data_IF_446891548940
#
_entry.id   IF_446891548940
#
_cell.length_a   1.000
_cell.length_b   1.000
_cell.length_c   1.000
_cell.angle_alpha   90.00
_cell.angle_beta   90.00
_cell.angle_gamma   90.00
#
_symmetry.space_group_name_H-M   'P 1'
#
loop_
_entity.id
_entity.type
_entity.pdbx_description
1 polymer ?
#
# COMPACT_ATOMS: atom_id res chain seq x y z
N UNK A 1 -20.12 -11.52 -8.85
CA UNK A 1 -18.68 -10.89 -8.32
C UNK A 1 -18.85 -9.25 -9.18
N UNK A 2 -18.45 -8.05 -8.31
CA UNK A 2 -18.74 -7.33 -9.05
C UNK A 2 -16.94 -7.10 -9.51
N UNK A 3 -16.39 -7.03 -10.81
CA UNK A 3 -15.03 -7.21 -11.46
C UNK A 3 -14.09 -6.03 -10.79
N UNK A 4 -12.89 -6.45 -10.70
CA UNK A 4 -11.75 -5.85 -10.06
C UNK A 4 -11.64 -4.11 -10.58
N UNK A 5 -11.72 -2.92 -9.53
CA UNK A 5 -12.58 -1.78 -9.74
C UNK A 5 -11.27 -1.08 -11.17
N UNK A 6 -9.77 -2.12 -11.24
CA UNK A 6 -8.45 -1.25 -11.56
C UNK A 6 -8.27 -1.50 -13.37
N UNK A 7 -9.94 -2.75 -13.20
CA UNK A 7 -9.78 -3.11 -14.78
C UNK A 7 -11.10 -2.41 -15.29
N UNK A 8 -11.91 -1.48 -14.67
CA UNK A 8 -12.91 -1.15 -15.22
C UNK A 8 -12.57 0.16 -15.89
N UNK A 9 -12.57 0.53 -17.66
CA UNK A 9 -12.12 1.79 -18.04
C UNK A 9 -12.19 3.03 -17.34
N UNK A 10 -13.34 3.72 -17.29
CA UNK A 10 -12.93 4.67 -16.63
C UNK A 10 -12.42 4.70 -15.12
N UNK A 11 -12.39 4.08 -14.48
CA UNK A 11 -11.30 3.67 -12.83
C UNK A 11 -9.63 3.43 -13.59
N UNK A 12 -9.39 3.23 -14.40
CA UNK A 12 -8.38 2.95 -14.77
C UNK A 12 -7.72 4.60 -15.43
N UNK A 13 -8.96 4.89 -16.46
CA UNK A 13 -8.16 5.87 -16.91
C UNK A 13 -8.31 7.46 -15.73
N UNK A 14 -9.00 7.47 -14.84
CA UNK A 14 -9.19 8.39 -13.83
C UNK A 14 -7.75 8.04 -12.84
N UNK A 15 -7.28 6.39 -12.96
CA UNK A 15 -5.97 6.63 -11.81
C UNK A 15 -4.72 6.86 -12.82
N UNK A 16 -5.12 6.63 -14.05
CA UNK A 16 -3.67 7.25 -14.72
C UNK A 16 -3.38 8.37 -14.58
N UNK A 17 -4.16 9.26 -14.00
CA UNK A 17 -4.44 10.88 -14.43
C UNK A 17 -3.71 11.46 -12.37
N UNK A 18 -3.82 10.68 -12.28
CA UNK A 18 -3.20 10.44 -10.69
C UNK A 18 -1.98 10.93 -10.45
N UNK A 19 -1.08 11.61 -9.86
CA UNK A 19 -0.22 12.42 -9.78
C UNK A 19 1.25 11.63 -9.41
N UNK A 20 0.48 10.57 -8.41
CA UNK A 20 1.83 9.02 -8.55
C UNK A 20 1.88 7.65 -9.79
N UNK A 21 0.77 7.71 -10.35
CA UNK A 21 0.98 7.10 -11.19
C UNK A 21 1.43 7.65 -12.36
N UNK A 22 1.45 9.18 -12.83
CA UNK A 22 2.37 9.93 -14.02
C UNK A 22 3.79 9.74 -13.77
N UNK A 23 4.05 10.41 -12.17
CA UNK A 23 4.85 11.29 -11.63
C UNK A 23 5.99 10.09 -10.50
N UNK A 24 5.67 8.84 -10.77
CA UNK A 24 6.21 7.61 -9.82
C UNK A 24 6.12 8.06 -8.32
N UNK A 25 7.38 7.54 -7.68
CA UNK A 25 7.69 7.49 -6.44
C UNK A 25 8.00 9.21 -6.12
N UNK A 26 8.45 9.87 -6.67
CA UNK A 26 8.28 11.47 -6.13
C UNK A 26 7.77 11.85 -6.76
N UNK A 27 6.44 11.43 -7.36
CA UNK A 27 5.13 12.61 -6.95
C UNK A 27 4.25 11.76 -6.04
N UNK A 28 4.37 10.77 -5.06
CA UNK A 28 4.01 10.08 -3.85
C UNK A 28 4.68 10.54 -2.51
N UNK A 29 3.36 11.35 -1.58
CA UNK A 29 3.42 12.70 -1.00
C UNK A 29 4.27 11.63 0.45
N UNK A 30 3.87 10.61 1.00
CA UNK A 30 4.71 9.40 1.49
C UNK A 30 6.25 8.77 1.34
N UNK A 31 6.20 9.16 -0.06
CA UNK A 31 7.77 7.90 -0.71
C UNK A 31 9.04 8.51 0.55
N UNK A 32 9.08 9.92 0.78
CA UNK A 32 10.29 10.07 1.10
C UNK A 32 10.59 8.92 2.64
N UNK A 33 9.41 8.77 3.64
CA UNK A 33 9.26 8.44 4.76
C UNK A 33 9.33 6.71 4.49
N UNK A 34 8.54 6.49 3.52
CA UNK A 34 8.34 5.04 3.24
C UNK A 34 9.87 4.71 2.79
N UNK A 35 10.66 5.43 1.75
CA UNK A 35 11.94 4.93 1.60
C UNK A 35 12.61 4.95 2.27
N UNK A 36 12.76 5.84 3.51
CA UNK A 36 13.77 5.61 4.66
C UNK A 36 13.81 4.38 5.59
N UNK A 37 12.34 3.83 5.59
CA UNK A 37 12.32 2.60 5.78
C UNK A 37 12.88 1.55 5.48
N UNK A 38 13.06 1.31 3.70
CA UNK A 38 13.85 0.18 3.09
C UNK A 38 14.72 -0.51 4.11
N UNK A 39 15.29 -1.39 3.95
CA UNK A 39 16.28 -1.61 4.03
C UNK A 39 17.24 -1.97 3.21
N UNK A 40 18.98 -2.33 2.94
CA UNK A 40 19.58 -2.40 1.60
C UNK A 40 19.05 -3.61 1.23
N UNK A 41 19.16 -3.31 -0.24
CA UNK A 41 18.66 -4.11 -1.19
C UNK A 41 19.44 -4.93 -2.37
N UNK A 42 20.67 -4.19 -2.51
CA UNK A 42 21.63 -4.88 -2.57
C UNK A 42 22.13 -5.75 -2.49
N UNK A 43 22.09 -6.94 -4.11
CA UNK A 43 21.65 -8.31 -4.24
C UNK A 43 20.69 -8.96 -3.36
N UNK A 44 19.49 -8.59 -3.33
CA UNK A 44 18.48 -8.95 -2.41
C UNK A 44 16.81 -9.66 -3.54
N UNK A 45 16.51 -10.80 -3.11
CA UNK A 45 15.52 -10.94 -4.06
C UNK A 45 13.87 -10.30 -3.04
N UNK A 46 13.23 -9.51 -4.04
CA UNK A 46 11.61 -8.34 -3.24
C UNK A 46 10.54 -8.96 -4.00
N UNK A 47 10.03 -8.82 -3.28
CA UNK A 47 8.57 -9.42 -3.57
C UNK A 47 7.58 -8.10 -3.39
N UNK A 48 6.95 -7.28 -4.44
CA UNK A 48 6.01 -6.66 -4.19
C UNK A 48 4.61 -7.01 -4.57
N UNK A 49 3.51 -6.92 -3.63
CA UNK A 49 2.33 -7.23 -3.38
C UNK A 49 1.18 -6.46 -3.16
N UNK A 50 0.77 -6.62 -4.51
CA UNK A 50 -0.27 -5.33 -5.11
C UNK A 50 0.45 -4.10 -6.06
N UNK A 51 1.74 -4.79 -6.44
CA UNK A 51 2.24 -4.03 -6.98
C UNK A 51 2.31 -2.67 -8.14
N UNK A 52 0.59 -2.82 -8.35
CA UNK A 52 0.18 -1.99 -9.77
C UNK A 52 0.98 -1.77 -10.82
N UNK A 53 1.59 -0.14 -11.01
CA UNK A 53 2.64 0.21 -11.87
C UNK A 53 4.07 -0.37 -12.17
N UNK A 54 4.30 -1.07 -10.93
CA UNK A 54 5.62 -2.05 -10.92
C UNK A 54 6.59 -0.62 -10.03
N UNK A 55 6.77 0.58 -9.46
CA UNK A 55 7.12 1.97 -9.07
C UNK A 55 8.43 1.25 -8.10
N UNK A 56 8.02 0.23 -7.21
CA UNK A 56 8.69 -0.20 -5.80
C UNK A 56 9.74 -1.10 -6.48
N UNK A 57 9.11 -1.99 -7.45
CA UNK A 57 9.76 -2.94 -8.55
C UNK A 57 10.69 -2.79 -8.95
N UNK A 58 10.96 -1.68 -9.56
CA UNK A 58 11.81 -0.43 -10.68
C UNK A 58 12.90 0.08 -9.62
N UNK A 59 12.26 0.67 -8.46
CA UNK A 59 13.12 1.16 -7.16
C UNK A 59 14.12 0.00 -6.33
N UNK A 60 13.22 -1.33 -6.24
CA UNK A 60 14.32 -2.50 -5.81
C UNK A 60 15.66 -3.14 -6.47
N UNK A 61 15.64 -2.92 -7.96
CA UNK A 61 16.62 -2.89 -8.98
C UNK A 61 17.22 -2.25 -9.06
N UNK A 62 16.63 -0.55 -9.07
CA UNK A 62 17.87 0.41 -8.90
C UNK A 62 18.72 0.43 -7.97
N UNK A 63 17.87 -0.16 -6.64
CA UNK A 63 18.73 -0.09 -5.52
C UNK A 63 19.76 -1.56 -5.38
N UNK A 64 19.66 -1.80 -6.26
CA UNK A 64 20.38 -3.43 -6.61
C UNK A 64 20.13 -4.60 -6.16
N UNK A 65 18.90 -4.86 -5.76
CA UNK A 65 17.83 -6.05 -5.94
C UNK A 65 18.42 -7.12 -7.06
N UNK A 66 18.84 -8.56 -6.62
CA UNK A 66 18.74 -8.87 -8.11
C UNK A 66 17.74 -10.38 -8.55
N UNK A 67 16.65 -10.52 -8.12
CA UNK A 67 15.54 -10.78 -8.61
C UNK A 67 13.92 -10.00 -7.59
N UNK A 68 13.15 -9.44 -8.25
CA UNK A 68 11.90 -8.92 -7.82
C UNK A 68 10.63 -9.71 -8.82
N UNK A 69 10.01 -10.06 -7.64
CA UNK A 69 8.46 -10.44 -8.42
C UNK A 69 7.23 -9.32 -7.70
N UNK A 70 6.68 -8.68 -9.15
CA UNK A 70 5.36 -7.69 -8.66
C UNK A 70 4.47 -8.79 -8.57
N UNK A 71 3.50 -8.72 -7.99
CA UNK A 71 2.03 -9.03 -8.31
C UNK A 71 0.92 -8.41 -7.97
N UNK A 72 -0.27 -8.31 -8.96
CA UNK A 72 -0.91 -7.93 -8.85
C UNK A 72 -2.29 -8.44 -9.44
N UNK A 73 -3.66 -8.30 -9.02
CA UNK A 73 -5.05 -8.93 -9.74
C UNK A 73 -5.17 -8.34 -10.39
N UNK A 74 -4.60 -6.78 -11.12
CA UNK A 74 -4.99 -6.41 -12.82
C UNK A 74 -4.30 -6.39 -13.82
N UNK A 75 -4.65 -7.34 -14.62
CA UNK A 75 -3.94 -7.19 -15.75
C UNK A 75 -3.63 -6.02 -16.45
N UNK A 76 -4.34 -4.81 -16.52
CA UNK A 76 -4.54 -4.30 -16.98
C UNK A 76 -2.95 -2.89 -16.13
N UNK A 77 -3.25 -3.08 -14.86
CA UNK A 77 -1.70 -2.66 -14.04
C UNK A 77 -0.83 -3.26 -14.65
N UNK A 78 -0.79 -3.98 -15.03
CA UNK A 78 0.68 -5.01 -15.00
C UNK A 78 1.13 -4.94 -16.44
N UNK A 79 0.07 -4.81 -17.19
CA UNK A 79 0.70 -3.99 -18.54
C UNK A 79 1.58 -2.95 -18.27
N UNK A 80 1.16 -1.74 -18.10
CA UNK A 80 1.86 -0.99 -17.66
C UNK A 80 2.94 -0.96 -17.04
N UNK A 81 3.50 -1.93 -16.13
CA UNK A 81 4.05 -2.12 -15.59
C UNK A 81 5.26 -2.78 -16.22
N UNK A 82 5.28 -3.22 -17.07
CA UNK A 82 6.16 -3.99 -18.24
C UNK A 82 6.31 -3.25 -18.93
N UNK A 83 5.71 -2.32 -19.53
CA UNK A 83 5.81 -1.22 -20.09
C UNK A 83 6.89 0.02 -19.75
N UNK A 84 6.54 0.17 -18.74
CA UNK A 84 7.21 1.61 -17.73
C UNK A 84 8.21 1.29 -17.15
N UNK A 85 7.59 0.34 -16.19
CA UNK A 85 9.10 -0.58 -15.11
C UNK A 85 9.68 -1.46 -15.35
N UNK A 86 10.16 -2.07 -16.68
CA UNK A 86 10.24 -4.22 -16.89
C UNK A 86 11.75 -3.30 -16.81
N UNK A 87 12.44 -4.60 -16.16
CA UNK A 87 14.09 -4.75 -16.18
C UNK A 87 14.25 -6.23 -16.16
N UNK A 88 14.94 -6.67 -17.01
CA UNK A 88 14.97 -8.64 -16.78
C UNK A 88 15.15 -8.96 -15.49
N UNK A 89 15.58 -8.37 -14.73
CA UNK A 89 15.51 -8.91 -13.21
C UNK A 89 14.22 -8.93 -12.24
N UNK A 90 12.80 -8.32 -13.09
CA UNK A 90 11.72 -8.11 -12.93
C UNK A 90 10.34 -9.03 -13.84
N UNK A 91 9.85 -9.58 -12.34
CA UNK A 91 8.87 -10.49 -13.01
C UNK A 91 7.63 -9.99 -12.55
N UNK A 92 6.44 -9.93 -13.74
CA UNK A 92 5.29 -9.61 -12.92
C UNK A 92 4.03 -10.29 -13.71
N UNK A 93 3.33 -10.83 -12.33
CA UNK A 93 2.31 -11.70 -12.68
C UNK A 93 1.12 -11.97 -11.94
N UNK A 94 0.04 -12.00 -12.87
CA UNK A 94 -1.16 -11.56 -12.42
C UNK A 94 -1.51 -12.56 -11.36
N UNK A 95 -1.77 -12.36 -10.17
CA UNK A 95 -2.12 -12.75 -8.62
C UNK A 95 -2.53 -12.48 -7.46
N UNK A 96 -4.14 -13.25 -6.85
CA UNK A 96 -4.32 -11.99 -5.37
C UNK A 96 -3.40 -12.35 -4.42
N UNK A 97 -2.90 -11.24 -3.92
CA UNK A 97 -2.23 -11.60 -2.30
C UNK A 97 -2.23 -12.58 -1.72
N UNK A 98 -3.72 -13.01 -1.37
CA UNK A 98 -4.18 -14.34 -0.64
C UNK A 98 -3.97 -15.61 -1.93
N UNK A 99 -4.38 -15.51 -3.07
CA UNK A 99 -3.59 -16.74 -3.75
C UNK A 99 -2.27 -17.22 -4.20
N UNK A 100 -1.37 -16.00 -3.51
CA UNK A 100 0.30 -16.30 -4.27
C UNK A 100 0.98 -17.28 -3.37
N UNK A 101 1.49 -18.43 -3.82
CA UNK A 101 1.54 -19.73 -3.10
C UNK A 101 2.87 -19.42 -1.59
N UNK A 102 3.21 -18.34 -1.75
CA UNK A 102 4.20 -18.06 -0.35
C UNK A 102 5.33 -18.69 -0.28
N UNK A 103 6.43 -19.24 -1.36
CA UNK A 103 7.04 -20.63 -1.31
C UNK A 103 8.19 -20.18 -0.16
N UNK A 104 8.38 -21.42 1.24
CA UNK A 104 9.51 -20.86 2.27
C UNK A 104 10.67 -20.31 1.93
N UNK A 105 11.39 -19.06 2.89
CA UNK A 105 12.20 -18.61 2.98
C UNK A 105 12.80 -18.25 1.47
N UNK A 106 11.54 -17.67 0.92
CA UNK A 106 11.99 -17.46 -0.79
C UNK A 106 12.72 -15.89 -0.82
N UNK A 107 12.18 -14.93 0.03
CA UNK A 107 12.51 -13.70 -0.39
C UNK A 107 13.18 -12.94 0.96
N UNK A 108 14.16 -12.12 0.67
CA UNK A 108 14.80 -11.00 1.85
C UNK A 108 13.81 -9.95 1.91
N UNK A 109 13.13 -9.64 1.30
CA UNK A 109 11.80 -8.58 1.55
C UNK A 109 10.76 -8.67 0.59
N UNK A 110 9.86 -8.32 1.33
CA UNK A 110 8.51 -8.46 1.24
C UNK A 110 7.68 -6.44 1.13
N UNK A 111 7.13 -6.17 0.24
CA UNK A 111 6.73 -5.02 -0.01
C UNK A 111 5.22 -5.10 0.12
N UNK A 112 4.58 -3.99 0.28
CA UNK A 112 3.16 -4.09 0.04
C UNK A 112 2.85 -2.77 0.47
N UNK A 113 2.38 -1.91 -1.04
CA UNK A 113 2.68 -0.16 -0.77
C UNK A 113 0.46 -0.15 -1.12
N UNK A 114 -0.07 0.27 -0.05
CA UNK A 114 -1.49 0.80 -0.64
C UNK A 114 -2.88 -0.18 -1.27
N UNK A 115 -2.26 -1.37 -0.54
CA UNK A 115 -3.17 -2.79 -0.89
C UNK A 115 -4.12 -3.76 -0.03
N UNK A 116 -2.97 -3.94 0.88
CA UNK A 116 -3.47 -4.39 2.37
C UNK A 116 -4.66 -4.07 3.03
N UNK A 117 -5.23 -2.86 2.53
CA UNK A 117 -6.71 -2.12 3.08
C UNK A 117 -7.63 -2.97 2.18
N UNK A 118 -7.48 -3.90 1.21
CA UNK A 118 -8.22 -4.53 0.26
C UNK A 118 -8.42 -5.91 0.65
N UNK A 119 -8.21 -6.24 1.90
CA UNK A 119 -8.01 -8.03 2.43
C UNK A 119 -8.55 -7.48 3.76
N UNK A 120 -9.57 -8.65 4.14
CA UNK A 120 -10.33 -8.72 5.27
C UNK A 120 -9.56 -9.48 6.72
N UNK A 121 -8.34 -10.58 6.05
CA UNK A 121 -7.99 -11.42 6.84
C UNK A 121 -6.43 -10.84 6.88
N UNK A 122 -5.95 -10.02 7.37
CA UNK A 122 -4.48 -9.25 7.33
C UNK A 122 -3.59 -10.15 8.24
N UNK A 123 -3.95 -11.14 9.42
CA UNK A 123 -3.50 -11.89 10.21
C UNK A 123 -3.14 -13.27 9.02
N UNK A 124 -4.19 -13.79 7.97
CA UNK A 124 -3.48 -14.93 7.00
C UNK A 124 -2.57 -14.59 6.39
N UNK A 125 -2.51 -13.01 6.29
CA UNK A 125 -1.59 -12.67 5.01
C UNK A 125 0.03 -12.30 5.76
N UNK A 126 -0.16 -11.84 6.97
CA UNK A 126 0.95 -11.86 7.72
C UNK A 126 1.77 -13.10 7.96
N UNK A 127 0.83 -14.05 8.09
CA UNK A 127 1.83 -15.61 8.31
C UNK A 127 1.93 -16.15 6.97
N UNK A 128 1.18 -16.06 5.93
CA UNK A 128 2.49 -15.92 4.96
C UNK A 128 3.43 -15.27 4.05
N UNK A 129 3.39 -13.77 4.87
CA UNK A 129 4.55 -13.66 4.47
C UNK A 129 5.72 -13.29 5.41
N UNK A 130 5.41 -13.87 6.53
CA UNK A 130 6.25 -14.70 7.68
C UNK A 130 6.63 -15.68 6.97
N UNK A 131 6.33 -16.25 6.58
CA UNK A 131 6.93 -18.04 5.96
C UNK A 131 7.54 -18.04 4.88
N UNK A 132 7.27 -16.64 4.06
CA UNK A 132 8.03 -16.81 2.79
C UNK A 132 9.59 -15.86 2.90
N UNK A 133 9.29 -15.08 3.99
CA UNK A 133 10.49 -14.17 4.17
C UNK A 133 12.00 -15.25 4.95
N UNK A 134 13.22 -15.12 4.33
CA UNK A 134 14.12 -15.84 5.12
C UNK A 134 13.91 -15.24 6.60
N UNK A 135 14.89 -15.72 7.61
CA UNK A 135 15.21 -15.47 8.92
C UNK A 135 15.89 -13.69 8.77
N UNK A 136 15.18 -13.05 9.51
CA UNK A 136 15.74 -11.53 9.57
C UNK A 136 15.90 -11.12 8.09
N UNK A 137 14.71 -11.57 7.54
CA UNK A 137 13.88 -10.06 6.13
C UNK A 137 12.85 -9.25 6.76
N UNK A 138 12.97 -8.84 6.52
CA UNK A 138 12.36 -7.37 6.18
C UNK A 138 10.80 -7.45 5.38
N UNK A 139 9.34 -7.00 6.46
CA UNK A 139 8.25 -6.28 5.96
C UNK A 139 8.10 -4.99 5.65
N UNK A 140 7.91 -4.29 4.78
CA UNK A 140 7.61 -3.04 4.27
C UNK A 140 6.47 -2.64 3.96
N UNK A 141 5.71 -2.21 4.80
CA UNK A 141 4.51 -1.83 4.14
C UNK A 141 3.72 -0.41 4.44
N UNK A 142 3.10 0.13 3.53
CA UNK A 142 2.12 1.21 3.72
C UNK A 142 0.75 0.60 3.43
N UNK A 143 -0.08 0.85 4.28
CA UNK A 143 -1.65 0.81 4.16
C UNK A 143 -2.75 1.90 5.21
N UNK A 144 -3.42 2.17 4.30
CA UNK A 144 -4.34 3.32 5.18
C UNK A 144 -4.61 3.41 6.22
N UNK A 145 -4.02 4.21 6.74
CA UNK A 145 -4.31 4.40 8.42
C UNK A 145 -6.05 3.89 9.13
N UNK A 146 -6.14 3.95 10.22
CA UNK A 146 -7.36 3.19 10.73
C UNK A 146 -8.08 3.96 11.05
N UNK A 147 -7.12 5.92 11.17
CA UNK A 147 -8.12 7.08 11.31
C UNK A 147 -8.96 7.19 10.00
N UNK A 148 -8.37 7.41 8.73
CA UNK A 148 -8.32 7.33 7.44
C UNK A 148 -9.85 6.68 7.20
N UNK A 149 -9.79 5.14 7.73
CA UNK A 149 -10.60 4.42 7.01
C UNK A 149 -12.01 4.35 7.87
N UNK A 150 -12.14 4.64 9.15
CA UNK A 150 -12.69 4.37 10.55
C UNK A 150 -14.16 5.46 9.92
N UNK A 151 -14.03 6.14 9.43
CA UNK A 151 -15.19 7.15 8.61
C UNK A 151 -16.18 6.15 7.59
N UNK A 152 -17.28 6.37 7.69
CA UNK A 152 -18.16 5.23 6.79
C UNK A 152 -17.81 5.99 4.88
N UNK A 153 -17.75 7.44 5.06
CA UNK A 153 -17.51 8.18 3.36
C UNK A 153 -15.98 8.35 3.13
N UNK A 154 -15.24 8.03 3.98
CA UNK A 154 -13.82 8.33 3.79
C UNK A 154 -13.94 10.10 3.28
N UNK A 155 -14.42 10.84 4.17
CA UNK A 155 -14.83 12.32 3.44
C UNK A 155 -15.32 13.13 4.18
N UNK A 156 -14.24 14.27 4.46
CA UNK A 156 -14.35 15.48 5.30
C UNK A 156 -15.94 15.99 5.75
N UNK A 157 -16.39 16.62 6.25
CA UNK A 157 -17.65 17.22 7.12
C UNK A 157 -17.09 18.76 6.40
N UNK A 158 -18.13 19.05 5.89
CA UNK A 158 -17.76 20.44 5.01
C UNK A 158 -19.26 21.74 5.89
N UNK A 159 -18.41 22.81 5.78
CA UNK A 159 -19.18 23.79 6.04
C UNK A 159 -20.23 24.42 4.73
N UNK A 160 -21.45 25.19 4.93
CA UNK A 160 -22.13 25.84 3.88
C UNK A 160 -21.42 26.36 2.64
N UNK A 161 -20.14 27.01 2.74
CA UNK A 161 -19.10 27.55 1.97
C UNK A 161 -18.21 26.37 1.27
N UNK A 162 -18.33 24.76 1.64
CA UNK A 162 -17.37 23.98 0.93
C UNK A 162 -16.34 23.67 1.76
N UNK A 163 -15.98 24.40 2.59
CA UNK A 163 -14.52 24.59 3.57
C UNK A 163 -14.53 23.23 4.29
N UNK A 164 -13.52 22.49 4.80
CA UNK A 164 -13.56 20.86 5.06
C UNK A 164 -13.15 21.78 6.84
N UNK A 165 -14.65 21.16 7.44
CA UNK A 165 -14.67 21.60 9.36
C UNK A 165 -13.37 20.16 10.00
N UNK A 166 -14.10 19.16 9.38
CA UNK A 166 -13.40 18.29 10.53
C UNK A 166 -13.49 16.89 9.81
N UNK A 167 -12.36 15.92 9.54
CA UNK A 167 -12.22 14.18 9.38
C UNK A 167 -13.24 13.62 10.23
N UNK A 168 -14.73 12.78 10.04
CA UNK A 168 -15.07 12.09 10.95
C UNK A 168 -14.54 10.96 11.33
N UNK A 169 -14.54 10.43 12.45
CA UNK A 169 -13.92 9.12 12.94
C UNK A 169 -15.28 8.57 13.83
N UNK A 170 -15.57 7.76 13.02
CA UNK A 170 -16.72 7.25 13.82
C UNK A 170 -16.80 5.09 13.44
N UNK A 171 -17.34 4.37 14.40
CA UNK A 171 -17.22 2.84 14.11
C UNK A 171 -15.92 2.54 14.25
N UNK A 172 -14.83 2.87 14.68
CA UNK A 172 -13.33 2.90 14.50
C UNK A 172 -12.98 1.34 15.70
N UNK A 173 -14.03 0.65 16.14
CA UNK A 173 -14.01 -0.56 17.10
C UNK A 173 -14.61 -1.59 16.28
N UNK A 174 -15.27 -1.52 14.73
CA UNK A 174 -16.33 -1.84 14.56
C UNK A 174 -15.64 -2.80 13.05
N UNK A 175 -14.44 -3.19 12.74
CA UNK A 175 -13.93 -3.66 11.77
C UNK A 175 -14.85 -4.03 10.37
N UNK A 176 -13.82 -4.08 9.18
CA UNK A 176 -14.68 -4.85 8.62
C UNK A 176 -14.97 -3.68 7.19
N UNK A 177 -16.09 -4.44 5.99
CA UNK A 177 -16.26 -3.42 4.62
C UNK A 177 -16.85 -2.10 5.04
N UNK A 178 -16.06 -1.26 3.86
CA UNK A 178 -16.16 -0.29 3.90
C UNK A 178 -16.58 0.47 2.07
N UNK A 179 -17.36 0.85 2.26
CA UNK A 179 -18.06 1.39 0.53
C UNK A 179 -17.65 2.82 0.35
N UNK A 180 -16.52 2.60 0.00
CA UNK A 180 -16.06 5.00 -0.56
C UNK A 180 -16.06 4.96 -2.01
N UNK A 181 -16.49 6.32 -1.93
CA UNK A 181 -15.93 6.45 -3.66
C UNK A 181 -15.19 7.08 -3.81
N UNK A 182 -13.82 6.31 -4.57
CA UNK A 182 -12.60 6.62 -4.81
C UNK A 182 -12.66 6.72 -6.90
N UNK A 183 -12.15 7.58 -7.05
CA UNK A 183 -12.04 8.39 -8.41
C UNK A 183 -13.16 8.27 -9.45
N UNK A 184 -14.38 8.65 -8.74
CA UNK A 184 -15.42 8.38 -9.42
C UNK A 184 -16.30 7.18 -9.67
N UNK A 185 -15.66 6.20 -8.47
CA UNK A 185 -15.84 4.60 -8.77
C UNK A 185 -16.52 3.97 -6.90
N UNK A 186 -17.71 3.05 -6.43
CA UNK A 186 -17.81 2.62 -5.49
C UNK A 186 -16.95 1.71 -5.25
N UNK A 187 -15.32 1.52 -4.55
CA UNK A 187 -14.27 0.78 -3.93
C UNK A 187 -14.76 0.47 -2.48
N UNK A 188 -14.86 -0.76 -2.76
CA UNK A 188 -15.17 -1.75 -1.02
C UNK A 188 -13.82 -1.50 -0.47
N UNK A 189 -13.15 -1.55 0.46
CA UNK A 189 -12.13 -1.13 1.47
C UNK A 189 -12.30 -1.99 2.93
N UNK A 190 -11.70 -2.55 2.99
CA UNK A 190 -11.31 -3.27 4.40
C UNK A 190 -11.16 -2.03 5.79
N UNK A 191 -11.44 -1.76 6.52
CA UNK A 191 -11.55 -1.30 8.09
C UNK A 191 -10.66 -2.08 9.33
N UNK A 192 -9.28 -1.82 9.19
CA UNK A 192 -8.78 -2.64 10.34
C UNK A 192 -8.51 -1.55 11.76
N UNK A 193 -8.27 -1.86 12.85
CA UNK A 193 -7.64 -1.00 13.96
C UNK A 193 -6.89 -1.42 13.95
N UNK A 194 -5.73 -0.63 14.51
CA UNK A 194 -4.59 -0.13 14.83
C UNK A 194 -4.14 -1.37 15.43
N UNK A 195 -4.64 -1.96 16.63
CA UNK A 195 -4.56 -2.86 17.45
C UNK A 195 -4.51 -4.19 16.36
N UNK A 196 -5.06 -4.10 15.57
CA UNK A 196 -5.53 -5.81 14.06
C UNK A 196 -4.14 -5.31 13.58
N UNK A 197 -3.85 -3.98 13.32
CA UNK A 197 -2.57 -4.14 12.15
C UNK A 197 -1.53 -3.93 13.00
N UNK A 198 -1.24 -4.07 14.21
CA UNK A 198 0.33 -3.87 14.54
C UNK A 198 0.64 -5.18 15.34
N UNK A 199 -0.30 -5.82 16.00
CA UNK A 199 -0.36 -6.70 17.38
C UNK A 199 -0.83 -7.90 16.27
N UNK A 200 -1.29 -7.51 15.37
CA UNK A 200 -1.03 -8.99 13.87
C UNK A 200 0.04 -9.17 13.50
N UNK A 201 1.31 -8.23 13.45
CA UNK A 201 2.25 -8.56 12.72
C UNK A 201 2.88 -9.37 14.01
N UNK A 202 2.77 -8.29 15.36
CA UNK A 202 3.84 -9.38 16.53
C UNK A 202 3.05 -10.49 16.86
N UNK A 203 1.92 -10.83 16.63
CA UNK A 203 1.52 -12.51 16.73
C UNK A 203 1.78 -13.07 16.04
N UNK A 204 1.96 -13.41 14.65
CA UNK A 204 2.77 -13.58 13.72
C UNK A 204 4.61 -13.95 13.65
N UNK A 205 4.93 -13.80 14.11
CA UNK A 205 6.43 -13.69 14.15
C UNK A 205 7.51 -12.44 13.69
N UNK A 206 6.77 -10.97 13.78
CA UNK A 206 7.27 -9.93 13.26
C UNK A 206 7.61 -9.24 14.48
N UNK A 207 9.15 -8.76 13.84
CA UNK A 207 9.41 -7.45 15.60
C UNK A 207 9.09 -6.73 14.52
N UNK A 208 8.53 -5.21 15.16
CA UNK A 208 8.76 -3.87 14.87
C UNK A 208 9.98 -3.04 14.79
N UNK A 209 10.39 -2.81 13.43
CA UNK A 209 11.44 -1.86 13.57
C UNK A 209 10.83 0.16 13.69
N UNK A 210 9.91 0.21 12.77
CA UNK A 210 9.59 1.58 12.82
C UNK A 210 7.91 1.23 12.57
N UNK A 211 7.03 2.16 12.86
CA UNK A 211 5.73 2.49 12.92
C UNK A 211 5.89 4.01 12.15
N UNK A 212 5.54 4.22 11.25
CA UNK A 212 5.20 6.02 10.79
C UNK A 212 4.01 6.60 10.24
N UNK A 213 3.32 7.38 10.61
CA UNK A 213 2.15 8.02 10.12
C UNK A 213 2.40 9.26 8.96
N UNK A 214 2.00 8.84 7.88
CA UNK A 214 3.09 9.53 6.56
C UNK A 214 2.39 11.10 6.88
N UNK A 215 2.88 11.92 6.77
CA UNK A 215 2.79 13.28 6.51
C UNK A 215 2.83 13.92 4.92
N UNK A 216 2.37 14.89 4.37
CA UNK A 216 2.85 15.31 3.07
C UNK A 216 4.20 15.81 3.28
N UNK A 217 4.92 16.44 2.75
CA UNK A 217 5.97 16.65 2.29
C UNK A 217 6.10 18.44 2.46
N UNK A 218 6.80 19.17 2.93
CA UNK A 218 6.98 20.61 2.53
C UNK A 218 6.36 20.98 1.47
N UNK A 219 7.48 20.70 0.26
CA UNK A 219 7.43 21.02 -1.06
C UNK A 219 6.20 20.81 -1.91
N UNK A 220 4.90 20.05 -1.00
CA UNK A 220 4.05 20.01 -1.41
C UNK A 220 3.00 20.71 -0.89
N UNK A 221 3.20 21.36 0.25
CA UNK A 221 1.73 22.16 1.06
C UNK A 221 1.12 22.93 0.74
N UNK A 222 1.88 24.05 -1.04
CA UNK A 222 1.21 24.78 -1.64
C UNK A 222 -0.20 24.42 -2.67
N UNK A 223 0.36 22.74 -2.99
CA UNK A 223 -0.78 22.13 -4.03
C UNK A 223 -2.03 21.94 -3.17
N UNK A 224 -3.55 22.40 -3.53
CA UNK A 224 -4.53 22.18 -3.29
C UNK A 224 -4.78 20.74 -2.20
N UNK A 225 -5.60 21.03 -1.14
CA UNK A 225 -5.52 19.99 -0.09
C UNK A 225 -4.63 19.67 0.93
N UNK A 226 -3.36 19.92 0.64
CA UNK A 226 -2.39 19.42 1.24
C UNK A 226 -2.06 19.68 2.31
N UNK A 227 -2.86 20.80 2.91
CA UNK A 227 -2.40 21.42 4.31
C UNK A 227 -3.44 20.77 5.29
N UNK A 228 -5.20 19.98 4.30
CA UNK A 228 -5.46 19.59 5.47
C UNK A 228 -5.43 18.11 4.93
N UNK A 229 -4.21 17.45 4.83
CA UNK A 229 -3.35 15.98 4.84
C UNK A 229 -2.98 16.09 6.03
N UNK A 230 -2.55 17.46 6.63
CA UNK A 230 -2.14 17.46 7.60
C UNK A 230 -2.88 17.52 8.72
N UNK A 231 -3.98 17.18 8.94
CA UNK A 231 -5.43 17.17 10.08
C UNK A 231 -5.42 15.85 10.32
N UNK A 232 -4.96 15.11 9.65
CA UNK A 232 -4.95 13.81 10.16
C UNK A 232 -4.73 12.81 9.30
N UNK A 233 -3.61 11.49 9.94
CA UNK A 233 -3.09 10.48 9.13
C UNK A 233 -3.79 9.56 8.00
N UNK A 234 -3.52 9.61 6.62
CA UNK A 234 -3.80 8.82 5.73
C UNK A 234 -3.53 7.93 5.31
N UNK A 235 -1.94 7.57 5.78
CA UNK A 235 -0.97 6.27 5.52
C UNK A 235 -0.51 6.27 7.06
N UNK A 236 -0.59 4.50 6.78
CA UNK A 236 0.01 3.92 8.26
C UNK A 236 1.56 2.88 7.47
N UNK A 237 2.76 3.41 7.95
CA UNK A 237 3.90 3.33 7.10
C UNK A 237 4.31 2.36 8.50
N UNK A 238 4.68 0.98 8.00
CA UNK A 238 5.77 0.18 9.08
C UNK A 238 6.83 -1.07 8.61
N UNK A 239 7.79 -0.97 8.91
CA UNK A 239 8.52 -2.07 8.84
C UNK A 239 8.70 -2.90 9.84
N UNK A 240 8.79 -4.12 9.07
CA UNK A 240 8.59 -5.17 10.48
C UNK A 240 10.12 -6.13 10.14
N UNK A 241 10.54 -6.67 10.78
CA UNK A 241 11.66 -7.98 10.39
C UNK A 241 10.78 -9.18 11.08
N UNK A 242 11.11 -10.69 10.00
CA UNK A 242 10.74 -11.86 10.45
C UNK A 242 11.79 -12.59 11.46
N UNK A 243 11.04 -12.98 12.80
CA UNK A 243 12.11 -13.70 13.65
C UNK A 243 11.90 -15.07 13.60
#
# INVERSE_FOLDING_TARGET
>A
MMGNPYDQENFFQQYAQMPRSQGGLAAAGEWQQLRALFPPLQGKRVLDLGCGYGWHCRYAVEQGATQVLGIDISERMLAVARQCNGDPRITYAVCAIQDYAYPESSWDCVISNLALHYLEDLAAVYRLVHRTLVPGGYFVMNIEHPVFTAGVGQDWVYNAQGEPLYWPVDRYFDPGERVTNFLGCRVTKQHHTLTQILNGLLANGFALEAVEEAQPPASMMDLPGMADEMRRPMMLLVKAVAR
#
